data_IF_993432236387
#
_entry.id   IF_993432236387
#
_cell.length_a   1.000
_cell.length_b   1.000
_cell.length_c   1.000
_cell.angle_alpha   90.00
_cell.angle_beta   90.00
_cell.angle_gamma   90.00
#
_symmetry.space_group_name_H-M   'P 1'
#
loop_
_entity.id
_entity.type
_entity.pdbx_description
1 polymer ?
#
# COMPACT_ATOMS: atom_id res chain seq x y z
N UNK A 1 9.21 17.87 -17.45
CA UNK A 1 9.64 18.39 -15.83
C UNK A 1 8.16 18.77 -16.08
N UNK A 2 7.07 17.51 -15.80
CA UNK A 2 5.09 18.39 -15.41
C UNK A 2 4.84 18.22 -14.59
N UNK A 3 5.72 17.61 -13.43
CA UNK A 3 4.94 16.91 -12.07
C UNK A 3 4.48 17.97 -10.86
N UNK A 4 4.94 19.84 -11.20
CA UNK A 4 4.69 20.40 -10.04
C UNK A 4 3.39 20.96 -10.18
N UNK A 5 2.55 21.31 -10.35
CA UNK A 5 0.74 21.41 -9.90
C UNK A 5 0.12 20.18 -9.66
N UNK A 6 0.23 18.87 -9.64
CA UNK A 6 0.04 18.23 -8.95
C UNK A 6 0.05 17.88 -7.19
N UNK A 7 1.27 17.78 -6.70
CA UNK A 7 1.73 18.11 -5.41
C UNK A 7 1.02 19.36 -4.75
N UNK A 8 1.14 20.56 -5.66
CA UNK A 8 1.07 22.01 -4.54
C UNK A 8 -0.05 21.97 -4.98
N UNK A 9 -2.05 21.00 -5.49
CA UNK A 9 -2.98 21.12 -5.78
C UNK A 9 -3.46 19.92 -4.07
N UNK A 10 -2.16 18.83 -3.88
CA UNK A 10 -2.16 17.98 -2.68
C UNK A 10 -2.18 18.68 -1.48
N UNK A 11 -1.31 19.97 -1.74
CA UNK A 11 -0.96 20.85 -0.29
C UNK A 11 -2.02 21.03 -0.05
N UNK A 12 -2.75 21.88 -0.88
CA UNK A 12 -4.11 22.96 -0.10
C UNK A 12 -5.05 21.70 -0.03
N UNK A 13 -4.89 20.55 0.29
CA UNK A 13 -6.36 19.50 0.71
C UNK A 13 -6.49 20.03 2.49
N UNK A 14 -7.41 19.63 2.94
CA UNK A 14 -7.64 19.74 4.37
C UNK A 14 -6.77 18.55 5.30
N UNK A 15 -6.59 18.87 6.29
CA UNK A 15 -5.57 17.53 7.37
C UNK A 15 -6.40 16.16 7.32
N UNK A 16 -7.88 16.58 7.52
CA UNK A 16 -8.63 14.99 7.67
C UNK A 16 -8.45 14.37 6.38
N UNK A 17 -7.87 15.24 5.16
CA UNK A 17 -8.08 14.04 3.55
C UNK A 17 -7.13 13.37 3.85
N UNK A 18 -5.60 13.96 4.59
CA UNK A 18 -4.53 13.70 4.68
C UNK A 18 -4.27 12.66 4.73
N UNK A 19 -4.91 12.65 6.46
CA UNK A 19 -5.33 11.23 7.29
C UNK A 19 -6.12 10.30 7.34
N UNK A 20 -7.17 10.33 6.32
CA UNK A 20 -7.94 9.60 5.58
C UNK A 20 -6.59 8.77 4.54
N UNK A 21 -5.90 9.69 3.44
CA UNK A 21 -5.02 9.06 2.53
C UNK A 21 -3.86 8.25 3.62
N UNK A 22 -3.61 8.87 4.75
CA UNK A 22 -2.07 8.09 5.86
C UNK A 22 -3.39 6.66 6.39
N UNK A 23 -4.24 6.52 6.49
CA UNK A 23 -5.07 5.59 6.55
C UNK A 23 -4.96 4.52 5.69
N UNK A 24 -5.49 4.75 4.40
CA UNK A 24 -5.49 3.98 3.26
C UNK A 24 -4.81 3.91 2.55
N UNK A 25 -3.38 4.34 2.74
CA UNK A 25 -2.26 3.91 2.54
C UNK A 25 -1.87 2.49 3.22
N UNK A 26 -2.43 2.38 4.28
CA UNK A 26 -2.15 1.50 5.30
C UNK A 26 -2.15 -0.26 4.91
N UNK A 27 -3.43 -0.52 3.63
CA UNK A 27 -3.64 -1.40 2.47
C UNK A 27 -2.59 -2.28 2.08
N UNK A 28 -1.56 -1.73 2.33
CA UNK A 28 -0.15 -1.74 1.50
C UNK A 28 1.14 -1.56 2.18
N UNK A 29 0.73 -1.71 3.74
CA UNK A 29 2.08 -1.44 4.97
C UNK A 29 2.31 -2.99 5.06
N UNK A 30 3.40 -3.31 4.73
CA UNK A 30 4.06 -4.69 5.30
C UNK A 30 3.29 -5.25 6.08
N UNK A 31 2.53 -5.09 7.32
CA UNK A 31 2.18 -4.98 8.59
C UNK A 31 0.74 -5.82 8.05
N UNK A 32 0.35 -5.25 7.46
CA UNK A 32 -1.28 -5.28 6.75
C UNK A 32 -1.38 -6.37 6.10
N UNK A 33 -0.59 -6.60 5.25
CA UNK A 33 0.29 -7.35 3.50
C UNK A 33 0.02 -8.75 4.46
N UNK A 34 1.08 -8.98 4.84
CA UNK A 34 1.50 -10.05 5.58
C UNK A 34 1.07 -10.39 6.92
N UNK A 35 0.18 -9.63 7.85
CA UNK A 35 -0.57 -9.64 8.70
C UNK A 35 -2.35 -10.47 8.32
N UNK A 36 -2.60 -9.82 7.27
CA UNK A 36 -3.46 -10.11 6.23
C UNK A 36 -3.18 -11.84 5.28
N UNK A 37 -2.31 -11.83 4.85
CA UNK A 37 -2.08 -12.82 3.97
C UNK A 37 -1.57 -14.32 5.15
N UNK A 38 -1.08 -14.06 6.04
CA UNK A 38 -1.18 -14.92 7.08
C UNK A 38 -2.99 -15.64 8.14
N UNK A 39 -3.33 -14.43 7.82
CA UNK A 39 -4.99 -14.73 8.64
C UNK A 39 -5.35 -15.86 7.36
N UNK A 40 -5.35 -14.92 5.99
CA UNK A 40 -5.63 -15.87 5.08
C UNK A 40 -5.09 -17.44 4.86
N UNK A 41 -3.84 -17.62 5.08
CA UNK A 41 -3.09 -18.69 5.37
C UNK A 41 -3.87 -19.38 5.57
N UNK A 42 -4.21 -18.83 7.12
CA UNK A 42 -4.67 -20.00 8.31
C UNK A 42 -5.68 -20.07 8.28
N UNK A 43 -6.77 -19.38 7.79
CA UNK A 43 -8.13 -19.61 8.34
C UNK A 43 -9.24 -19.33 6.61
N UNK A 44 -8.45 -19.29 5.51
CA UNK A 44 -8.98 -20.03 4.43
C UNK A 44 -9.80 -21.03 4.53
N UNK A 45 -10.94 -21.02 3.85
CA UNK A 45 -11.41 -22.12 3.11
C UNK A 45 -11.12 -22.06 2.33
N UNK A 46 -12.70 -23.60 1.37
CA UNK A 46 -13.03 -23.64 -0.07
C UNK A 46 -13.60 -23.37 -0.46
N UNK A 47 -14.33 -22.35 -0.09
CA UNK A 47 -15.40 -21.29 0.08
C UNK A 47 -14.53 -19.78 -0.40
N UNK A 48 -13.35 -19.94 -0.39
CA UNK A 48 -12.64 -18.79 -0.97
C UNK A 48 -11.74 -18.84 -1.96
N UNK A 49 -11.31 -20.48 -2.11
CA UNK A 49 -10.22 -20.67 -3.16
C UNK A 49 -10.53 -22.44 -3.45
N UNK A 50 -10.19 -22.72 -4.61
CA UNK A 50 -9.81 -24.46 -4.75
C UNK A 50 -9.16 -24.59 -3.83
N UNK A 51 -7.89 -24.39 -3.71
CA UNK A 51 -6.57 -24.78 -2.58
C UNK A 51 -6.43 -23.72 -2.06
N UNK A 52 -7.03 -23.44 -0.77
CA UNK A 52 -6.93 -22.61 0.13
C UNK A 52 -5.24 -22.27 0.51
N UNK A 53 -4.82 -23.20 1.23
CA UNK A 53 -3.25 -22.96 1.83
C UNK A 53 -2.16 -22.68 0.35
N UNK A 54 -2.07 -23.60 -0.70
CA UNK A 54 -1.33 -23.25 -1.32
C UNK A 54 -1.67 -21.73 -2.32
N UNK A 55 -3.26 -21.18 -2.44
CA UNK A 55 -3.39 -20.41 -2.19
C UNK A 55 -2.36 -19.15 -1.28
N UNK A 56 -2.85 -19.53 -0.47
CA UNK A 56 -2.11 -18.50 0.88
C UNK A 56 -0.77 -18.53 0.25
N UNK A 57 -0.41 -19.41 0.73
CA UNK A 57 1.23 -20.01 0.63
C UNK A 57 2.09 -19.12 -0.75
N UNK A 58 1.25 -19.37 -1.73
CA UNK A 58 1.54 -18.36 -2.72
C UNK A 58 1.54 -16.65 -2.61
N UNK A 59 0.50 -16.41 -1.82
CA UNK A 59 0.14 -15.17 -2.02
C UNK A 59 1.48 -14.09 -0.81
N UNK A 60 1.77 -15.53 -0.11
CA UNK A 60 3.07 -14.91 1.11
C UNK A 60 4.31 -15.10 0.55
N UNK A 61 4.55 -15.80 -0.55
CA UNK A 61 5.81 -15.72 -1.62
C UNK A 61 5.94 -15.03 -2.13
N UNK A 62 4.89 -14.33 -3.03
CA UNK A 62 4.90 -13.34 -4.01
C UNK A 62 5.33 -11.68 -3.37
N UNK A 63 4.29 -12.02 -1.60
CA UNK A 63 4.66 -10.68 -1.32
C UNK A 63 5.77 -10.21 -0.53
N UNK A 64 6.98 -11.74 -0.24
CA UNK A 64 8.15 -11.24 -0.42
C UNK A 64 8.75 -11.46 -1.25
N UNK A 65 8.46 -11.84 -2.61
CA UNK A 65 9.55 -11.27 -3.81
C UNK A 65 9.59 -9.80 -4.48
N UNK A 66 7.92 -9.54 -4.33
CA UNK A 66 8.18 -8.19 -4.20
C UNK A 66 8.45 -6.99 -4.03
N UNK A 67 9.08 -7.45 -2.11
CA UNK A 67 9.39 -6.55 -0.77
C UNK A 67 11.05 -6.70 -1.29
N UNK A 68 11.81 -7.84 -1.89
CA UNK A 68 12.90 -8.16 -1.88
C UNK A 68 13.10 -7.52 -3.35
N UNK A 69 12.58 -7.60 -4.17
CA UNK A 69 12.45 -6.71 -5.52
C UNK A 69 12.38 -5.63 -5.54
N UNK A 70 11.69 -4.66 -4.67
CA UNK A 70 11.27 -3.12 -4.23
C UNK A 70 13.01 -2.90 -3.68
N UNK A 71 13.55 -3.48 -2.33
CA UNK A 71 14.67 -3.13 -1.67
C UNK A 71 15.45 -3.03 -2.57
N UNK A 72 15.81 -4.27 -4.04
CA UNK A 72 16.96 -4.28 -4.14
C UNK A 72 17.10 -3.31 -5.17
N UNK A 73 15.39 -3.07 -5.88
CA UNK A 73 15.60 -1.66 -7.07
C UNK A 73 15.67 -0.36 -6.64
N UNK A 74 15.33 0.03 -5.22
CA UNK A 74 15.57 1.19 -4.36
C UNK A 74 16.81 1.43 -4.60
N UNK A 75 17.84 0.17 -3.85
CA UNK A 75 19.18 0.68 -3.76
C UNK A 75 19.74 0.69 -5.55
N UNK A 76 19.49 -0.09 -6.06
CA UNK A 76 20.01 0.22 -7.33
C UNK A 76 19.61 1.23 -8.50
N UNK A 77 18.69 1.71 -7.98
CA UNK A 77 18.15 3.44 -8.63
C UNK A 77 18.42 4.61 -7.83
N UNK A 78 18.47 4.52 -6.33
CA UNK A 78 19.66 5.38 -5.82
C UNK A 78 18.37 6.64 -5.76
N UNK A 79 17.11 6.88 -5.79
CA UNK A 79 16.54 8.08 -6.12
C UNK A 79 16.21 8.47 -4.92
N UNK A 80 16.37 9.54 -4.63
CA UNK A 80 16.42 10.56 -3.34
C UNK A 80 14.49 11.08 -3.40
N UNK A 81 14.01 11.03 -2.17
CA UNK A 81 12.38 11.50 -2.11
C UNK A 81 12.89 12.78 -2.31
N UNK A 82 11.44 13.81 -3.00
CA UNK A 82 11.24 14.77 -2.97
C UNK A 82 11.42 16.01 -1.53
N UNK A 83 12.73 16.61 -1.38
CA UNK A 83 12.38 17.68 0.04
C UNK A 83 10.74 17.83 0.49
N UNK A 84 10.99 17.46 1.90
CA UNK A 84 9.41 17.97 2.84
C UNK A 84 8.66 16.60 2.39
N UNK A 85 8.85 15.52 1.97
CA UNK A 85 8.51 14.29 1.88
C UNK A 85 8.74 12.52 3.03
N UNK A 86 9.56 13.31 3.34
CA UNK A 86 9.75 12.56 5.09
C UNK A 86 8.58 13.55 6.10
N UNK A 87 8.89 14.62 6.26
CA UNK A 87 7.97 15.13 7.31
C UNK A 87 6.61 15.32 7.28
N UNK A 88 5.64 14.54 7.98
CA UNK A 88 4.04 14.91 8.11
C UNK A 88 3.89 15.68 9.45
N UNK A 89 2.75 16.50 9.00
CA UNK A 89 2.60 17.62 9.89
C UNK A 89 1.40 16.63 10.50
N UNK A 90 0.99 16.62 11.84
CA UNK A 90 -0.31 16.64 12.54
C UNK A 90 -1.34 17.26 12.35
N UNK A 91 -3.04 16.99 11.85
CA UNK A 91 -3.67 18.14 12.29
C UNK A 91 -3.94 18.49 13.43
N UNK A 92 -4.45 20.04 13.49
CA UNK A 92 -3.84 20.41 14.74
C UNK A 92 -4.92 19.95 16.11
N UNK A 93 -6.12 19.70 15.44
CA UNK A 93 -6.98 18.83 15.96
C UNK A 93 -7.10 17.10 16.51
N UNK A 94 -5.92 16.60 16.42
CA UNK A 94 -5.26 15.22 16.84
C UNK A 94 -4.66 15.76 18.31
N UNK A 95 -5.29 14.38 19.00
CA UNK A 95 -4.61 15.09 20.59
C UNK A 95 -3.59 14.36 20.29
N UNK A 96 -2.18 15.52 20.47
CA UNK A 96 -0.87 15.19 20.70
C UNK A 96 -0.03 13.63 20.92
N UNK A 97 -1.02 12.92 21.74
CA UNK A 97 -0.83 11.17 21.96
C UNK A 97 -0.68 10.49 20.70
N UNK A 98 -1.42 10.94 19.83
CA UNK A 98 -1.13 10.09 18.31
C UNK A 98 -0.49 10.69 17.15
N UNK A 99 0.36 11.78 17.63
CA UNK A 99 1.67 12.49 16.22
C UNK A 99 2.15 11.44 16.39
N UNK A 100 3.20 10.59 17.01
CA UNK A 100 3.77 9.58 16.57
C UNK A 100 3.22 8.33 16.24
N UNK A 101 2.22 7.89 16.39
CA UNK A 101 1.34 6.62 15.21
C UNK A 101 1.23 7.74 13.94
N UNK A 102 0.79 9.10 13.79
CA UNK A 102 0.41 9.80 12.73
C UNK A 102 1.35 9.71 11.98
N UNK A 103 2.76 10.49 12.43
CA UNK A 103 4.18 10.32 11.92
C UNK A 103 4.86 9.08 11.39
N UNK A 104 4.51 8.04 11.89
CA UNK A 104 4.56 6.52 11.61
C UNK A 104 4.49 5.94 10.25
N UNK A 105 2.71 6.04 10.33
CA UNK A 105 1.96 5.96 9.12
C UNK A 105 2.27 7.09 7.76
N UNK A 106 2.32 7.81 7.91
CA UNK A 106 2.40 9.10 6.84
C UNK A 106 3.36 8.95 6.67
N UNK A 107 4.88 9.02 6.92
CA UNK A 107 5.96 8.77 6.29
C UNK A 107 6.67 7.74 6.62
N UNK A 108 7.37 7.68 5.36
CA UNK A 108 8.54 6.59 5.46
C UNK A 108 9.95 6.45 5.02
N UNK A 109 10.94 5.91 5.73
CA UNK A 109 12.75 6.06 5.62
C UNK A 109 12.74 5.60 4.15
N UNK A 110 14.44 6.18 3.50
CA UNK A 110 15.16 5.57 2.23
C UNK A 110 14.36 6.51 0.94
N UNK A 111 14.51 5.45 -0.05
CA UNK A 111 14.52 5.71 -1.66
C UNK A 111 13.39 6.40 -1.99
N UNK A 112 13.20 6.74 -2.87
CA UNK A 112 11.50 7.35 -2.94
C UNK A 112 11.06 6.12 -4.62
N UNK A 113 12.21 5.75 -4.92
CA UNK A 113 11.85 4.77 -6.35
C UNK A 113 12.41 3.56 -6.13
N UNK A 114 11.29 2.46 -6.30
CA UNK A 114 10.24 2.44 -6.72
C UNK A 114 9.18 2.46 -5.73
N UNK A 115 7.75 2.91 -5.40
CA UNK A 115 6.78 2.71 -4.41
C UNK A 115 6.61 1.82 -4.22
N UNK A 116 7.33 1.61 -3.24
CA UNK A 116 7.18 -0.09 -2.11
C UNK A 116 5.56 -0.30 -1.81
N UNK A 117 4.44 0.44 -1.50
CA UNK A 117 3.12 0.59 -1.09
C UNK A 117 2.70 0.43 -2.79
N UNK A 118 2.93 0.80 -3.84
CA UNK A 118 2.26 0.73 -4.89
C UNK A 118 2.70 -0.48 -5.62
N UNK A 119 4.03 -1.45 -5.38
CA UNK A 119 4.45 -2.34 -5.77
C UNK A 119 3.73 -3.35 -4.97
N UNK A 120 3.68 -3.40 -3.90
CA UNK A 120 3.21 -4.59 -3.01
C UNK A 120 1.75 -4.30 -3.44
N UNK A 121 1.37 -3.58 -3.50
CA UNK A 121 -0.67 -3.80 -3.71
C UNK A 121 -0.57 -4.06 -4.72
N UNK A 122 0.46 -3.43 -5.93
CA UNK A 122 -0.36 -4.43 -6.95
C UNK A 122 -0.18 -5.96 -7.12
N UNK A 123 0.89 -6.53 -6.69
CA UNK A 123 1.09 -7.66 -6.76
C UNK A 123 0.54 -8.74 -5.70
N UNK A 124 0.29 -8.38 -4.86
CA UNK A 124 -0.55 -8.72 -3.60
C UNK A 124 -2.53 -8.53 -3.87
N UNK A 125 -2.82 -7.59 -4.33
CA UNK A 125 -4.41 -7.35 -4.82
C UNK A 125 -4.41 -8.40 -6.35
N UNK A 126 -3.24 -7.95 -6.90
CA UNK A 126 -3.97 -8.73 -8.52
C UNK A 126 -3.67 -10.28 -7.95
N UNK A 127 -2.71 -10.76 -6.96
CA UNK A 127 -2.33 -12.08 -6.49
C UNK A 127 -3.64 -13.04 -6.50
N UNK A 128 -4.52 -11.78 -5.06
CA UNK A 128 -5.68 -12.27 -4.72
C UNK A 128 -6.75 -12.31 -5.54
N UNK A 129 -6.96 -11.68 -6.74
CA UNK A 129 -7.95 -11.24 -7.69
C UNK A 129 -7.99 -12.83 -8.42
N UNK A 130 -6.67 -13.05 -8.32
CA UNK A 130 -6.32 -14.37 -9.19
C UNK A 130 -6.84 -15.56 -8.67
N UNK A 131 -6.05 -15.88 -7.45
CA UNK A 131 -5.99 -16.96 -6.45
C UNK A 131 -7.15 -16.90 -5.69
N UNK A 132 -8.05 -16.18 -5.29
CA UNK A 132 -9.30 -16.47 -4.74
C UNK A 132 -10.63 -16.31 -6.18
N UNK A 133 -10.22 -18.09 -6.37
CA UNK A 133 -11.29 -18.26 -7.60
C UNK A 133 -12.47 -18.17 -7.26
N UNK A 134 -12.95 -18.99 -6.14
CA UNK A 134 -14.67 -18.94 -5.56
C UNK A 134 -15.57 -17.95 -5.42
N UNK A 135 -15.19 -16.82 -5.10
CA UNK A 135 -15.65 -15.34 -4.68
C UNK A 135 -15.50 -14.82 -5.96
N UNK A 136 -17.04 -14.23 -6.18
CA UNK A 136 -17.58 -13.39 -7.56
C UNK A 136 -16.81 -13.73 -8.57
N UNK A 137 -17.11 -13.06 -9.61
CA UNK A 137 -16.83 -13.31 -11.35
C UNK A 137 -14.64 -12.45 -11.17
N UNK A 138 -14.28 -13.21 -11.92
CA UNK A 138 -12.36 -12.66 -12.04
C UNK A 138 -12.92 -11.36 -12.50
N UNK A 139 -13.60 -10.78 -13.67
CA UNK A 139 -13.84 -9.37 -13.71
C UNK A 139 -14.23 -8.47 -12.52
N UNK A 140 -15.08 -8.90 -11.91
CA UNK A 140 -15.63 -7.60 -10.46
C UNK A 140 -13.91 -7.59 -9.63
N UNK A 141 -13.03 -9.14 -9.41
CA UNK A 141 -12.12 -9.37 -8.62
C UNK A 141 -10.97 -8.46 -9.35
N UNK A 142 -10.87 -8.49 -10.06
CA UNK A 142 -9.82 -7.45 -10.92
C UNK A 142 -9.73 -6.05 -10.86
N UNK A 143 -11.32 -5.55 -10.91
CA UNK A 143 -11.40 -4.26 -10.88
C UNK A 143 -11.24 -3.79 -9.30
N UNK A 144 -11.67 -4.76 -8.20
CA UNK A 144 -11.72 -4.92 -7.18
C UNK A 144 -10.35 -4.43 -6.62
N UNK A 145 -9.27 -5.09 -7.19
CA UNK A 145 -8.05 -5.23 -7.07
C UNK A 145 -7.03 -3.80 -7.87
N UNK A 146 -7.94 -3.43 -8.97
CA UNK A 146 -7.60 -2.24 -9.36
C UNK A 146 -7.52 -1.08 -8.77
N UNK A 147 -8.85 -1.13 -8.36
CA UNK A 147 -9.56 -0.12 -7.15
C UNK A 147 -8.17 0.34 -5.97
N UNK A 148 -8.47 -0.80 -5.32
CA UNK A 148 -7.28 -0.78 -4.17
C UNK A 148 -5.94 -0.23 -4.49
N UNK A 149 -5.25 -0.70 -5.45
CA UNK A 149 -4.14 -0.63 -5.87
C UNK A 149 -4.02 1.26 -6.60
N UNK A 150 -5.24 1.79 -7.16
CA UNK A 150 -5.28 3.05 -7.70
C UNK A 150 -5.19 4.03 -6.30
N UNK A 151 -5.88 3.39 -5.51
CA UNK A 151 -6.23 4.14 -4.40
C UNK A 151 -4.92 4.40 -2.92
N UNK A 152 -4.28 3.20 -3.22
CA UNK A 152 -3.08 3.31 -2.50
C UNK A 152 -2.02 4.02 -3.51
N UNK A 153 -1.69 4.02 -4.64
CA UNK A 153 -0.78 4.85 -5.41
C UNK A 153 -1.51 6.28 -5.13
N UNK A 154 -2.80 6.27 -5.20
CA UNK A 154 -3.29 7.89 -4.59
C UNK A 154 -2.84 8.67 -3.53
N UNK A 155 -2.86 7.19 -2.67
CA UNK A 155 -2.43 7.83 -1.42
C UNK A 155 -0.92 8.33 -1.30
N UNK A 156 0.02 7.86 -1.88
CA UNK A 156 1.25 8.13 -1.72
C UNK A 156 1.49 9.37 -2.42
N UNK A 157 1.03 9.65 -3.50
CA UNK A 157 0.90 11.15 -3.87
C UNK A 157 0.11 11.87 -2.95
N UNK A 158 -0.82 11.76 -2.28
CA UNK A 158 -1.42 12.82 -1.49
C UNK A 158 -0.16 13.58 -0.66
N UNK A 159 0.49 12.14 0.29
CA UNK A 159 0.71 12.40 1.75
C UNK A 159 2.29 12.60 1.42
N UNK A 160 3.06 12.54 -0.04
CA UNK A 160 4.55 12.36 -0.29
C UNK A 160 5.45 11.36 -0.01
#
# INVERSE_FOLDING_TARGET
MHGWGVTEALAGLPDWVALLFALLTQLADAWFVFGGLALLYLLADERLASEPRRAGATLIALAICALAATVAFKTTFGVHRPAGAGTATPPAWLPALFDPVYANISTGDGFGFPSGHATSSSVVYGGLALALDRLWTRRKRLLAAGGIVAVVALSRLVIG
#
